data_IF_737402675064
#
_entry.id   IF_737402675064
#
_cell.length_a   1.000
_cell.length_b   1.000
_cell.length_c   1.000
_cell.angle_alpha   90.00
_cell.angle_beta   90.00
_cell.angle_gamma   90.00
#
_symmetry.space_group_name_H-M   'P 1'
#
loop_
_entity.id
_entity.type
_entity.pdbx_description
1 polymer ?
#
# COMPACT_ATOMS: atom_id res chain seq x y z
N UNK A 1 13.38 16.10 -4.07
CA UNK A 1 12.51 15.79 -2.63
C UNK A 1 12.59 16.53 -2.03
N UNK A 2 11.22 17.16 -1.23
CA UNK A 2 10.98 18.53 -0.50
C UNK A 2 9.68 17.78 0.42
N UNK A 3 10.11 18.31 1.93
CA UNK A 3 9.01 18.00 2.94
C UNK A 3 8.77 18.99 3.61
N UNK A 4 7.61 19.47 3.80
CA UNK A 4 7.33 20.59 4.69
C UNK A 4 6.64 20.21 6.02
N UNK A 5 6.93 20.47 7.22
CA UNK A 5 6.05 19.88 8.37
C UNK A 5 5.69 20.84 9.23
N UNK A 6 4.14 20.93 9.72
CA UNK A 6 3.97 22.47 10.82
C UNK A 6 3.08 21.52 11.67
N UNK A 7 3.23 22.31 12.73
CA UNK A 7 2.40 22.07 14.34
C UNK A 7 1.63 23.34 14.07
N UNK A 8 0.46 22.44 14.05
CA UNK A 8 -1.22 23.60 13.87
C UNK A 8 -1.70 23.99 15.09
N UNK A 9 -1.90 22.71 15.83
CA UNK A 9 -1.87 23.74 17.39
C UNK A 9 -1.28 22.57 18.45
N UNK A 10 -1.68 22.38 19.66
CA UNK A 10 -0.70 21.36 20.55
C UNK A 10 -1.37 19.93 20.28
N UNK A 11 -2.28 19.82 19.67
CA UNK A 11 -2.66 18.36 19.24
C UNK A 11 -2.51 18.04 17.63
N UNK A 12 -2.83 19.32 16.86
CA UNK A 12 -2.86 18.81 15.47
C UNK A 12 -1.64 19.37 14.65
N UNK A 13 -1.04 18.57 13.49
CA UNK A 13 0.39 18.70 12.84
C UNK A 13 -0.16 18.02 11.38
N UNK A 14 0.41 19.05 10.63
CA UNK A 14 0.58 18.44 9.20
C UNK A 14 1.84 18.54 8.44
N UNK A 15 1.87 17.67 7.71
CA UNK A 15 2.86 17.06 6.65
C UNK A 15 2.84 17.15 4.74
N UNK A 16 3.54 17.97 4.45
CA UNK A 16 3.17 17.93 3.24
C UNK A 16 4.72 17.48 2.39
N UNK A 17 4.28 16.22 1.78
CA UNK A 17 5.84 15.52 1.11
C UNK A 17 5.96 15.89 -0.14
N UNK A 18 6.54 16.48 -1.27
CA UNK A 18 7.06 16.69 -3.00
C UNK A 18 7.58 15.53 -2.89
N UNK A 19 7.64 14.52 -3.99
CA UNK A 19 8.67 13.93 -5.09
C UNK A 19 8.48 14.15 -6.51
N UNK A 20 9.47 14.22 -6.96
CA UNK A 20 9.86 14.54 -8.43
C UNK A 20 10.71 14.09 -9.06
N UNK A 21 10.52 13.04 -10.25
CA UNK A 21 11.87 12.56 -10.75
C UNK A 21 11.58 13.05 -12.30
N UNK A 22 12.31 13.25 -12.85
CA UNK A 22 12.65 13.26 -14.56
C UNK A 22 13.74 12.92 -15.24
N UNK A 23 13.89 12.00 -15.89
CA UNK A 23 15.27 11.48 -16.50
C UNK A 23 14.48 11.38 -18.27
N UNK A 24 15.17 12.23 -18.80
CA UNK A 24 14.82 12.32 -20.15
C UNK A 24 15.93 12.46 -21.00
N UNK A 25 17.24 11.68 -20.50
CA UNK A 25 18.60 11.82 -21.24
C UNK A 25 18.47 10.25 -21.56
N UNK A 26 18.83 9.32 -23.07
CA UNK A 26 19.18 8.29 -23.38
C UNK A 26 20.74 7.94 -22.75
N UNK A 27 20.26 6.56 -22.54
CA UNK A 27 21.73 6.41 -22.41
C UNK A 27 22.24 4.61 -22.84
N UNK A 28 23.14 4.75 -23.59
CA UNK A 28 23.19 3.49 -24.22
C UNK A 28 25.03 2.96 -24.58
N UNK A 29 25.30 2.59 -22.90
CA UNK A 29 26.65 2.48 -22.74
C UNK A 29 27.16 1.00 -23.55
N UNK A 30 26.19 -0.03 -23.89
CA UNK A 30 26.79 -1.21 -24.39
C UNK A 30 26.74 -0.90 -26.05
N UNK A 31 25.98 -0.06 -26.41
CA UNK A 31 25.68 0.59 -27.89
C UNK A 31 25.25 -0.52 -28.64
N UNK A 32 23.81 -1.80 -27.98
CA UNK A 32 23.04 -2.77 -28.25
C UNK A 32 21.95 -1.60 -28.89
N UNK A 33 21.89 -0.39 -29.18
CA UNK A 33 20.63 0.13 -29.68
C UNK A 33 19.23 0.50 -28.28
N UNK A 34 19.18 0.01 -27.31
CA UNK A 34 18.39 0.34 -26.63
C UNK A 34 18.72 1.01 -25.27
N UNK A 35 17.67 1.50 -24.57
CA UNK A 35 18.03 2.52 -23.07
C UNK A 35 18.62 1.19 -22.26
N UNK A 36 19.47 1.53 -21.44
CA UNK A 36 19.97 0.98 -20.56
C UNK A 36 19.01 1.79 -19.45
N UNK A 37 18.32 2.45 -19.15
CA UNK A 37 17.75 3.11 -18.32
C UNK A 37 16.48 3.46 -18.73
N UNK A 38 15.63 3.43 -18.08
CA UNK A 38 14.22 3.82 -18.70
C UNK A 38 14.44 5.52 -18.57
N UNK A 39 13.57 5.85 -19.93
CA UNK A 39 13.55 7.51 -19.31
C UNK A 39 11.80 7.84 -18.45
N UNK A 40 11.66 8.58 -18.08
CA UNK A 40 11.06 8.47 -16.60
C UNK A 40 10.77 10.19 -16.33
N UNK A 41 9.15 10.24 -16.04
CA UNK A 41 8.57 11.62 -14.97
C UNK A 41 7.39 10.86 -14.31
N UNK A 42 8.30 12.10 -13.23
CA UNK A 42 7.19 11.21 -12.25
C UNK A 42 6.70 12.30 -11.15
N UNK A 43 5.81 12.78 -10.87
CA UNK A 43 5.31 13.25 -9.35
C UNK A 43 4.49 12.40 -8.67
N UNK A 44 4.56 12.60 -6.67
CA UNK A 44 4.32 11.81 -5.85
C UNK A 44 4.13 12.96 -4.66
N UNK A 45 2.57 13.00 -4.53
CA UNK A 45 2.55 14.06 -3.42
C UNK A 45 1.85 13.56 -2.53
N UNK A 46 2.43 13.24 -1.13
CA UNK A 46 1.74 13.20 0.12
C UNK A 46 1.34 14.42 1.30
N UNK A 47 -0.23 14.26 1.57
CA UNK A 47 -0.43 15.05 2.65
C UNK A 47 -0.98 14.09 3.73
N UNK A 48 -0.34 14.46 5.18
CA UNK A 48 -0.31 13.97 6.30
C UNK A 48 -1.32 14.77 7.25
N UNK A 49 -2.15 14.42 7.93
CA UNK A 49 -2.88 15.20 9.23
C UNK A 49 -2.76 14.30 10.33
N UNK A 50 -2.26 14.59 11.30
CA UNK A 50 -1.79 13.89 12.93
C UNK A 50 -2.58 14.48 13.35
N UNK A 51 -3.70 13.81 14.55
CA UNK A 51 -4.36 14.27 16.00
C UNK A 51 -3.24 13.74 16.64
N UNK A 52 -2.89 14.06 18.18
CA UNK A 52 -2.45 13.37 19.19
C UNK A 52 -3.08 13.87 20.17
N UNK A 53 -3.64 13.46 20.84
CA UNK A 53 -4.21 13.93 22.59
C UNK A 53 -3.78 12.77 23.97
N UNK A 54 -2.57 12.72 24.20
CA UNK A 54 -2.23 11.70 25.12
C UNK A 54 -2.94 11.78 26.57
N UNK A 55 -3.11 12.94 26.76
CA UNK A 55 -4.63 12.66 27.71
C UNK A 55 -5.74 11.80 28.12
N UNK A 56 -6.10 12.23 26.94
CA UNK A 56 -7.41 11.44 26.18
C UNK A 56 -6.72 9.82 25.84
N UNK A 57 -5.21 9.58 25.48
CA UNK A 57 -4.94 8.25 24.93
C UNK A 57 -5.55 8.50 23.03
N UNK A 58 -5.74 9.47 22.83
CA UNK A 58 -5.88 9.14 21.15
C UNK A 58 -4.99 9.96 20.37
N UNK A 59 -4.69 8.94 19.23
CA UNK A 59 -3.79 9.09 18.17
C UNK A 59 -4.32 8.71 16.79
N UNK A 60 -4.68 9.87 16.10
CA UNK A 60 -5.62 9.78 15.11
C UNK A 60 -4.44 10.51 13.41
N UNK A 61 -4.29 9.51 12.49
CA UNK A 61 -4.10 10.51 11.09
C UNK A 61 -4.87 9.88 10.02
N UNK A 62 -5.00 11.03 9.37
CA UNK A 62 -4.86 10.81 7.56
C UNK A 62 -4.27 10.94 6.46
N UNK A 63 -3.37 10.33 5.90
CA UNK A 63 -2.55 10.35 4.61
C UNK A 63 -3.65 10.80 3.68
N UNK A 64 -3.26 11.26 2.50
CA UNK A 64 -3.69 11.68 0.87
C UNK A 64 -2.60 11.86 0.39
N UNK A 65 -2.19 10.67 -0.59
CA UNK A 65 -1.16 10.55 -1.82
C UNK A 65 -1.71 10.59 -2.88
N UNK A 66 -0.94 10.98 -4.21
CA UNK A 66 -1.47 11.32 -5.42
C UNK A 66 0.05 10.84 -6.27
N UNK A 67 0.19 9.59 -6.82
CA UNK A 67 1.24 9.61 -7.72
C UNK A 67 0.82 9.56 -9.63
N UNK A 68 1.60 10.10 -10.32
CA UNK A 68 1.34 9.63 -11.72
C UNK A 68 2.68 9.67 -11.73
N UNK A 69 3.09 8.28 -12.61
CA UNK A 69 4.24 7.97 -13.27
C UNK A 69 4.37 7.49 -14.51
N UNK A 70 5.12 8.18 -15.34
CA UNK A 70 5.27 7.65 -17.17
C UNK A 70 6.88 6.74 -17.03
N UNK A 71 6.79 5.87 -18.03
CA UNK A 71 8.46 5.18 -17.89
C UNK A 71 8.09 5.07 -19.45
N UNK A 72 9.07 5.15 -19.93
CA UNK A 72 9.58 4.59 -21.29
C UNK A 72 10.53 3.87 -21.68
N UNK A 73 10.78 2.96 -22.31
CA UNK A 73 11.72 2.13 -22.45
C UNK A 73 11.67 1.60 -23.86
N UNK A 74 12.84 0.56 -24.23
CA UNK A 74 13.26 0.03 -25.27
C UNK A 74 14.26 0.62 -26.29
N UNK A 75 14.21 0.70 -27.80
CA UNK A 75 15.18 1.13 -28.58
C UNK A 75 15.17 2.78 -28.90
N UNK A 76 16.25 2.92 -28.84
CA UNK A 76 16.74 4.17 -28.88
C UNK A 76 15.87 5.65 -29.93
N UNK A 77 15.88 4.72 -31.24
CA UNK A 77 15.22 5.41 -32.05
C UNK A 77 13.54 5.72 -31.60
N UNK A 78 13.28 4.19 -30.84
CA UNK A 78 11.65 4.27 -30.71
C UNK A 78 10.79 5.77 -30.50
N UNK A 79 9.98 5.67 -31.38
CA UNK A 79 8.93 6.88 -30.81
C UNK A 79 7.70 6.87 -30.78
N UNK A 80 7.04 6.65 -29.44
CA UNK A 80 5.55 6.46 -29.20
C UNK A 80 4.85 7.26 -29.67
N UNK A 81 4.62 8.00 -30.67
CA UNK A 81 3.87 8.94 -31.40
C UNK A 81 3.64 8.08 -33.12
N UNK A 82 4.62 7.52 -33.05
CA UNK A 82 4.56 6.62 -34.74
C UNK A 82 5.05 5.51 -34.96
N UNK A 83 5.51 4.78 -33.43
CA UNK A 83 5.96 3.34 -33.68
C UNK A 83 5.31 2.59 -32.57
N UNK A 84 4.54 3.25 -31.74
CA UNK A 84 3.16 2.40 -30.78
C UNK A 84 2.45 1.60 -32.02
N UNK A 85 2.25 0.19 -31.75
CA UNK A 85 1.90 -0.64 -31.99
C UNK A 85 2.14 -1.29 -33.66
N UNK A 86 3.54 -0.76 -34.12
CA UNK A 86 3.88 -1.05 -35.29
C UNK A 86 5.16 -2.11 -34.97
N UNK A 87 6.07 -2.50 -35.88
CA UNK A 87 6.99 -3.43 -35.61
C UNK A 87 8.68 -2.53 -36.31
N UNK A 88 8.05 -1.04 -36.29
CA UNK A 88 9.57 -0.45 -36.71
C UNK A 88 10.50 -0.45 -35.60
N UNK A 89 10.30 -0.08 -34.80
CA UNK A 89 11.06 0.06 -33.59
C UNK A 89 10.13 -0.65 -32.33
N UNK A 90 10.94 -1.45 -31.17
CA UNK A 90 10.50 -1.87 -30.56
C UNK A 90 10.18 -1.06 -29.00
N UNK A 91 9.37 -0.72 -28.36
CA UNK A 91 9.06 0.39 -27.22
C UNK A 91 8.05 0.00 -26.49
N UNK A 92 8.19 0.20 -25.11
CA UNK A 92 6.54 0.15 -24.32
C UNK A 92 6.56 1.47 -23.13
N UNK A 93 6.04 1.99 -23.07
CA UNK A 93 5.11 2.73 -22.05
C UNK A 93 4.67 2.37 -20.97
N UNK A 94 4.86 2.72 -19.63
CA UNK A 94 4.39 2.76 -18.38
C UNK A 94 3.42 3.72 -18.17
N UNK A 95 2.04 4.27 -17.81
CA UNK A 95 1.59 5.14 -17.91
C UNK A 95 0.56 4.88 -16.33
N UNK A 96 0.85 5.28 -15.00
CA UNK A 96 0.68 5.16 -13.75
C UNK A 96 0.05 6.50 -12.63
N UNK A 97 -1.24 6.10 -12.82
CA UNK A 97 -1.93 7.32 -12.09
C UNK A 97 -2.29 6.18 -10.81
N UNK A 98 -2.03 7.27 -9.63
CA UNK A 98 -2.69 6.42 -8.64
C UNK A 98 -3.44 7.37 -7.46
N UNK A 99 -4.24 7.30 -6.73
CA UNK A 99 -4.16 7.75 -5.98
C UNK A 99 -4.61 7.05 -4.29
N UNK A 100 -4.55 7.13 -3.31
CA UNK A 100 -4.76 6.77 -1.82
C UNK A 100 -5.39 7.67 -0.67
N UNK A 101 -5.62 7.21 0.11
CA UNK A 101 -6.52 7.57 1.40
C UNK A 101 -5.79 6.64 2.32
N UNK A 102 -5.44 6.87 3.44
CA UNK A 102 -5.04 5.95 4.98
C UNK A 102 -5.54 7.01 5.90
N UNK A 103 -6.52 6.02 6.57
CA UNK A 103 -6.58 6.39 8.04
C UNK A 103 -6.20 5.76 9.22
N UNK A 104 -6.14 6.23 10.07
CA UNK A 104 -5.90 5.36 11.64
C UNK A 104 -6.61 6.29 12.84
N UNK A 105 -7.20 5.79 13.36
CA UNK A 105 -7.81 5.82 14.72
C UNK A 105 -7.40 4.95 15.86
N UNK A 106 -6.65 5.40 16.61
CA UNK A 106 -5.75 4.69 17.92
C UNK A 106 -6.49 5.36 19.27
N UNK A 107 -6.82 4.44 19.89
CA UNK A 107 -7.47 5.14 21.47
C UNK A 107 -5.74 3.52 22.42
N UNK A 108 -5.38 4.39 23.24
CA UNK A 108 -4.74 3.91 24.18
C UNK A 108 -5.24 4.52 25.56
N UNK A 109 -5.69 3.18 26.11
CA UNK A 109 -6.17 3.57 27.93
C UNK A 109 -4.95 3.90 28.53
N UNK A 110 -5.49 5.65 29.19
CA UNK A 110 -4.29 6.27 29.45
C UNK A 110 -4.27 5.60 31.20
N UNK A 111 -4.80 5.07 31.58
CA UNK A 111 -4.01 4.01 33.19
C UNK A 111 -3.98 2.68 32.78
N UNK A 112 -4.29 2.47 31.81
CA UNK A 112 -3.48 1.20 31.37
C UNK A 112 -2.82 0.60 29.96
N UNK A 113 -1.69 1.27 29.94
CA UNK A 113 -1.08 1.52 28.43
C UNK A 113 -0.98 0.32 27.82
N UNK A 114 -0.94 -0.70 28.33
CA UNK A 114 -1.08 -2.02 26.94
C UNK A 114 -2.14 -2.66 27.10
N UNK A 115 -3.17 -1.83 27.31
CA UNK A 115 -4.74 -1.85 26.28
C UNK A 115 -5.07 -0.81 25.42
N UNK A 116 -5.29 -0.61 24.10
CA UNK A 116 -5.05 -0.27 22.62
C UNK A 116 -6.42 -0.74 22.15
N UNK A 117 -7.07 0.16 21.23
CA UNK A 117 -7.95 -0.34 19.89
C UNK A 117 -7.17 0.45 18.86
N UNK A 118 -7.24 -0.17 17.99
CA UNK A 118 -6.68 0.64 16.49
C UNK A 118 -7.61 0.19 15.35
N UNK A 119 -8.79 1.27 14.51
CA UNK A 119 -9.30 1.03 13.90
C UNK A 119 -8.41 2.00 12.26
N UNK A 120 -8.20 1.01 11.80
CA UNK A 120 -7.39 1.47 10.08
C UNK A 120 -7.87 1.13 8.90
N UNK A 121 -8.34 2.57 7.90
CA UNK A 121 -8.60 1.82 6.85
C UNK A 121 -7.84 2.22 5.65
N UNK A 122 -7.62 1.52 4.71
CA UNK A 122 -7.42 2.29 3.49
C UNK A 122 -8.00 2.21 2.13
N UNK A 123 -7.79 2.77 1.32
CA UNK A 123 -8.68 3.08 -0.29
C UNK A 123 -7.56 3.52 -0.90
N UNK A 124 -7.32 3.05 -2.21
CA UNK A 124 -6.72 2.76 -3.47
C UNK A 124 -6.93 2.91 -4.42
N UNK A 125 -7.25 4.07 -5.32
CA UNK A 125 -7.56 3.34 -7.15
C UNK A 125 -5.91 3.40 -7.62
N UNK A 126 -5.97 2.41 -8.55
CA UNK A 126 -4.41 2.78 -9.52
C UNK A 126 -5.12 2.24 -10.71
N UNK A 127 -4.78 3.16 -11.95
CA UNK A 127 -4.99 3.19 -13.13
C UNK A 127 -3.78 2.64 -13.79
N UNK A 128 -3.44 2.00 -14.93
CA UNK A 128 -2.35 1.85 -15.63
C UNK A 128 -2.56 1.77 -16.63
N UNK A 129 -2.41 2.09 -18.22
CA UNK A 129 -2.17 2.26 -19.28
C UNK A 129 -0.68 1.47 -19.92
N UNK A 130 -0.65 0.77 -20.35
CA UNK A 130 1.10 0.22 -20.55
C UNK A 130 0.77 -0.60 -22.04
N UNK A 131 1.48 -0.54 -22.67
CA UNK A 131 2.14 -1.31 -23.72
C UNK A 131 3.69 -2.11 -23.92
N UNK A 132 4.17 -2.99 -24.52
CA UNK A 132 5.06 -3.56 -24.50
C UNK A 132 4.87 -4.13 -26.24
N UNK A 133 5.57 -3.20 -26.96
CA UNK A 133 5.96 -3.68 -28.40
C UNK A 133 4.31 -3.67 -28.81
N UNK A 134 4.12 -4.65 -29.27
CA UNK A 134 2.68 -5.40 -29.97
C UNK A 134 1.55 -5.43 -29.07
N UNK A 135 1.94 -5.90 -27.99
CA UNK A 135 1.24 -6.34 -26.28
C UNK A 135 0.86 -5.16 -25.75
N UNK A 136 -0.45 -5.14 -25.36
CA UNK A 136 -1.61 -3.96 -24.72
C UNK A 136 -1.79 -4.87 -22.87
N UNK A 137 -1.61 -3.90 -22.35
CA UNK A 137 -2.32 -4.12 -20.70
C UNK A 137 -2.36 -2.85 -19.89
N UNK A 138 -3.89 -2.64 -19.78
CA UNK A 138 -4.37 -2.12 -19.14
C UNK A 138 -5.21 -2.09 -17.85
N UNK A 139 -5.12 -1.73 -16.83
CA UNK A 139 -5.46 -2.12 -15.69
C UNK A 139 -6.10 -0.76 -14.81
N UNK A 140 -7.20 -0.73 -14.26
CA UNK A 140 -8.03 -0.31 -13.23
C UNK A 140 -8.62 -0.83 -12.18
N UNK A 141 -7.80 -0.87 -10.64
CA UNK A 141 -8.14 -1.50 -9.88
C UNK A 141 -7.98 -0.20 -8.58
N UNK A 142 -9.32 -0.67 -7.83
CA UNK A 142 -9.92 -0.27 -6.52
C UNK A 142 -9.75 -1.16 -5.67
N UNK A 143 -9.12 -0.98 -4.02
CA UNK A 143 -8.42 -1.82 -3.39
C UNK A 143 -9.36 -1.17 -1.89
N UNK A 144 -9.99 -1.37 -0.97
CA UNK A 144 -10.73 -1.11 -0.01
C UNK A 144 -10.08 -2.20 1.25
N UNK A 145 -9.60 -1.82 2.59
CA UNK A 145 -8.96 -2.43 3.04
C UNK A 145 -9.11 -1.78 4.71
N UNK A 146 -10.13 -2.54 6.19
CA UNK A 146 -10.21 -1.93 6.97
C UNK A 146 -9.58 -2.74 8.17
N UNK A 147 -9.08 -2.69 9.14
CA UNK A 147 -9.16 -3.57 10.43
C UNK A 147 -8.99 -2.97 11.93
N UNK A 148 -9.64 -3.55 12.43
CA UNK A 148 -9.78 -3.49 13.66
C UNK A 148 -8.90 -4.09 14.66
N UNK A 149 -8.35 -3.41 15.49
CA UNK A 149 -7.33 -4.54 16.53
C UNK A 149 -7.57 -3.95 17.62
N UNK A 150 -7.51 -5.00 18.51
CA UNK A 150 -7.79 -4.87 20.35
C UNK A 150 -6.34 -5.51 20.77
N UNK A 151 -5.55 -5.10 21.22
CA UNK A 151 -4.45 -5.45 22.57
C UNK A 151 -4.64 -5.13 24.22
N UNK A 152 -4.51 -5.91 24.73
CA UNK A 152 -4.23 -6.36 26.16
C UNK A 152 -3.71 -6.90 27.07
N UNK A 153 -3.75 -6.53 28.14
CA UNK A 153 -2.80 -8.28 28.84
C UNK A 153 -3.71 -8.73 29.60
N UNK A 154 -3.37 -10.28 30.41
CA UNK A 154 -3.67 -10.85 31.15
C UNK A 154 -3.17 -10.87 32.44
N UNK A 155 -3.31 -10.65 33.66
CA UNK A 155 -3.10 -10.17 34.55
C UNK A 155 -1.83 -9.58 34.76
N UNK A 156 -0.83 -9.61 34.18
CA UNK A 156 0.46 -8.96 33.87
C UNK A 156 0.98 -8.89 32.65
N UNK A 157 2.11 -8.18 32.20
CA UNK A 157 2.42 -8.08 31.15
C UNK A 157 3.34 -8.14 30.42
N UNK A 158 3.60 -9.54 31.03
CA UNK A 158 4.17 -10.97 30.50
C UNK A 158 3.09 -11.65 29.51
N UNK A 159 1.85 -11.63 29.85
CA UNK A 159 0.81 -12.47 29.08
C UNK A 159 -0.05 -11.36 28.25
N UNK A 160 0.27 -11.05 27.17
CA UNK A 160 -0.08 -10.37 26.24
C UNK A 160 -1.51 -11.14 25.07
N UNK A 161 -2.12 -10.02 25.11
CA UNK A 161 -3.22 -10.33 23.94
C UNK A 161 -3.26 -9.98 22.83
N UNK A 162 -3.68 -10.36 21.34
CA UNK A 162 -4.08 -9.68 20.26
C UNK A 162 -5.02 -9.88 19.24
N UNK A 163 -6.02 -9.37 19.07
CA UNK A 163 -7.26 -9.82 18.38
C UNK A 163 -7.84 -8.60 17.43
N UNK A 164 -8.52 -9.46 16.53
CA UNK A 164 -9.08 -8.49 15.81
C UNK A 164 -9.97 -8.71 14.62
N UNK A 165 -9.74 -8.21 13.54
CA UNK A 165 -11.25 -8.63 12.52
C UNK A 165 -10.98 -7.67 11.19
N UNK A 166 -10.40 -7.94 9.86
CA UNK A 166 -9.80 -7.16 8.76
C UNK A 166 -11.14 -7.77 7.36
N UNK A 167 -11.27 -6.65 6.64
CA UNK A 167 -11.61 -6.89 5.60
C UNK A 167 -10.91 -6.50 4.69
N UNK A 168 -11.11 -6.87 3.44
CA UNK A 168 -10.66 -6.20 1.94
C UNK A 168 -11.79 -6.36 0.97
N UNK A 169 -11.32 -5.81 0.26
CA UNK A 169 -12.42 -5.78 -1.37
C UNK A 169 -11.51 -4.66 -2.32
N UNK A 170 -11.24 -5.84 -3.20
CA UNK A 170 -10.32 -5.24 -4.26
C UNK A 170 -11.59 -5.47 -5.79
N UNK A 171 -11.89 -4.63 -6.81
CA UNK A 171 -12.36 -4.51 -7.76
C UNK A 171 -11.56 -4.36 -8.70
N UNK A 172 -11.23 -5.46 -9.65
CA UNK A 172 -10.32 -4.93 -10.94
C UNK A 172 -10.93 -5.05 -12.19
N UNK A 173 -10.70 -4.53 -12.81
CA UNK A 173 -10.81 -4.17 -14.83
C UNK A 173 -9.73 -4.30 -15.33
N UNK A 174 -9.11 -5.47 -16.28
CA UNK A 174 -7.88 -5.44 -16.46
C UNK A 174 -8.27 -5.97 -18.09
N UNK A 175 -7.01 -5.19 -18.82
CA UNK A 175 -7.09 -5.53 -20.43
C UNK A 175 -6.18 -6.17 -21.04
N UNK A 176 -6.00 -7.25 -21.34
CA UNK A 176 -5.22 -8.12 -21.80
C UNK A 176 -4.82 -7.70 -23.52
N UNK A 177 -4.40 -6.78 -24.13
CA UNK A 177 -4.58 -6.59 -25.55
C UNK A 177 -6.13 -6.61 -26.16
N UNK A 178 -6.74 -7.84 -26.27
CA UNK A 178 -8.03 -7.46 -26.60
C UNK A 178 -9.01 -8.39 -25.44
N UNK A 179 -8.24 -8.97 -24.71
CA UNK A 179 -9.00 -9.84 -23.87
C UNK A 179 -9.47 -9.31 -22.09
N UNK A 180 -10.67 -9.08 -21.95
CA UNK A 180 -11.66 -8.15 -20.51
C UNK A 180 -11.51 -9.27 -19.47
N UNK A 181 -10.87 -8.98 -18.72
CA UNK A 181 -11.07 -9.78 -17.38
C UNK A 181 -11.46 -8.51 -15.98
N UNK A 182 -12.37 -8.98 -15.74
CA UNK A 182 -13.47 -8.36 -14.51
C UNK A 182 -13.47 -9.63 -13.49
N UNK A 183 -13.02 -9.02 -11.96
CA UNK A 183 -13.12 -9.84 -10.87
C UNK A 183 -13.42 -8.88 -10.17
N UNK A 184 -14.34 -9.15 -9.22
CA UNK A 184 -14.08 -8.83 -7.72
C UNK A 184 -13.71 -9.84 -6.46
N UNK A 185 -12.98 -9.34 -5.97
CA UNK A 185 -12.11 -10.28 -4.64
C UNK A 185 -12.47 -9.35 -3.41
N UNK A 186 -13.53 -10.43 -2.52
CA UNK A 186 -12.94 -9.94 -1.04
C UNK A 186 -12.97 -10.73 0.23
N UNK A 187 -12.26 -10.40 0.90
CA UNK A 187 -12.34 -11.50 2.40
C UNK A 187 -12.66 -10.62 3.28
N UNK A 188 -12.95 -11.13 4.54
CA UNK A 188 -13.44 -11.10 5.81
C UNK A 188 -12.53 -12.28 6.88
N UNK A 189 -11.75 -11.87 7.65
CA UNK A 189 -10.89 -12.78 8.59
C UNK A 189 -11.16 -12.06 10.27
N UNK A 190 -11.15 -12.70 11.13
CA UNK A 190 -10.74 -12.57 12.21
C UNK A 190 -8.95 -13.38 12.49
N UNK A 191 -9.42 -13.20 14.02
CA UNK A 191 -7.34 -13.10 14.37
C UNK A 191 -7.82 -13.29 15.95
N UNK A 192 -6.41 -14.26 16.47
CA UNK A 192 -6.31 -14.17 17.80
C UNK A 192 -4.99 -14.60 18.41
N UNK A 193 -4.30 -13.97 18.91
CA UNK A 193 -2.65 -13.99 19.28
C UNK A 193 -3.05 -13.77 20.94
N UNK A 194 -1.92 -14.84 21.34
CA UNK A 194 -1.34 -14.73 22.46
C UNK A 194 -0.11 -14.86 22.58
N UNK A 195 0.64 -13.97 23.27
CA UNK A 195 2.12 -13.78 23.74
C UNK A 195 2.67 -13.64 24.79
N UNK A 196 3.55 -14.87 25.72
CA UNK A 196 4.09 -14.96 26.94
C UNK A 196 5.51 -14.63 26.96
N UNK A 197 6.29 -13.78 27.52
CA UNK A 197 7.28 -13.19 27.29
C UNK A 197 7.96 -12.90 28.63
N UNK A 198 8.69 -14.19 29.14
CA UNK A 198 9.36 -13.73 30.13
C UNK A 198 10.87 -13.24 30.50
N UNK A 199 11.36 -12.68 29.41
CA UNK A 199 12.55 -11.79 29.21
C UNK A 199 13.80 -12.52 29.20
N UNK A 200 14.42 -13.55 30.12
CA UNK A 200 15.25 -14.36 29.99
C UNK A 200 15.35 -15.61 29.80
N UNK A 201 14.30 -16.34 29.45
CA UNK A 201 13.96 -17.55 29.58
C UNK A 201 13.15 -18.07 28.77
N UNK A 202 12.16 -17.50 28.40
CA UNK A 202 10.60 -18.22 27.18
C UNK A 202 10.04 -16.94 26.54
N UNK A 203 10.56 -16.97 25.29
CA UNK A 203 9.17 -16.09 24.71
C UNK A 203 8.16 -16.73 23.60
N UNK A 204 7.01 -17.19 23.69
CA UNK A 204 6.28 -17.75 23.52
C UNK A 204 4.78 -17.10 22.60
N UNK A 205 4.71 -16.96 21.29
CA UNK A 205 3.89 -16.35 20.78
C UNK A 205 3.01 -17.64 20.02
N UNK A 206 2.24 -17.81 19.97
CA UNK A 206 0.71 -18.52 19.74
C UNK A 206 -0.19 -17.83 19.11
N UNK A 207 -0.63 -18.30 17.73
CA UNK A 207 -1.84 -17.49 16.87
C UNK A 207 -2.91 -17.93 16.08
N UNK A 208 -3.93 -17.78 16.08
CA UNK A 208 -4.82 -18.61 15.14
C UNK A 208 -5.67 -17.18 14.07
N UNK A 209 -5.83 -17.38 12.88
CA UNK A 209 -6.31 -16.36 11.68
C UNK A 209 -7.12 -17.30 11.18
N UNK A 210 -8.20 -16.81 11.04
CA UNK A 210 -9.46 -17.20 9.97
C UNK A 210 -9.98 -16.47 9.16
N UNK A 211 -10.31 -17.14 7.78
CA UNK A 211 -10.25 -16.09 6.79
C UNK A 211 -11.81 -16.77 5.69
N UNK A 212 -12.66 -15.93 5.60
CA UNK A 212 -13.34 -16.58 4.43
C UNK A 212 -13.34 -15.31 3.24
N UNK A 213 -12.88 -16.00 1.99
CA UNK A 213 -12.42 -15.41 0.61
C UNK A 213 -13.57 -15.85 0.00
N UNK A 214 -14.21 -15.13 -1.14
CA UNK A 214 -15.21 -15.15 -2.18
C UNK A 214 -14.74 -15.97 -2.94
N UNK A 215 -13.31 -16.28 -3.63
CA UNK A 215 -13.17 -17.17 -4.36
C UNK A 215 -12.68 -18.50 -3.75
N UNK A 216 -11.70 -18.14 -2.77
CA UNK A 216 -10.91 -19.59 -2.23
C UNK A 216 -11.47 -20.06 -1.03
N UNK A 217 -12.66 -19.46 -0.40
CA UNK A 217 -13.78 -19.65 1.01
C UNK A 217 -13.13 -19.77 2.07
N UNK A 218 -13.44 -20.92 3.15
CA UNK A 218 -12.50 -20.55 4.21
C UNK A 218 -11.52 -21.43 4.34
N UNK A 219 -10.73 -20.58 5.31
CA UNK A 219 -9.58 -21.07 5.84
C UNK A 219 -8.52 -20.81 6.66
N UNK A 220 -8.31 -21.31 7.71
CA UNK A 220 -7.53 -21.23 8.92
C UNK A 220 -5.89 -21.36 9.04
N UNK A 221 -5.52 -20.09 9.70
CA UNK A 221 -3.87 -19.90 9.57
C UNK A 221 -3.68 -19.69 11.18
N UNK A 222 -2.50 -21.22 11.09
CA UNK A 222 -2.03 -21.50 12.49
C UNK A 222 -0.70 -20.56 12.70
N UNK A 223 -0.62 -19.99 13.21
CA UNK A 223 1.44 -19.57 14.09
C UNK A 223 1.34 -20.01 15.22
N UNK A 224 2.70 -20.24 15.48
CA UNK A 224 3.88 -20.48 16.68
C UNK A 224 4.78 -20.02 16.68
N UNK A 225 5.69 -19.40 17.29
CA UNK A 225 6.93 -18.81 17.44
C UNK A 225 7.28 -19.12 18.60
N UNK A 226 8.78 -19.59 19.03
CA UNK A 226 8.66 -19.75 20.45
C UNK A 226 10.45 -19.29 20.35
#
# INVERSE_FOLDING_TARGET
NTHLNKKISEKWSTGLYLHGNVRNQEFDKNEDSFLDVPLKQQINVMNRWQYTNGEKGIVSFINLRYLNDETQSGQINFNPDTDRGTTNAWGSEINTERFEINTKLGYVNPEIPYQSLGFQTSYSYHKQDSYFGLNTYDIAHSSFYSNLVYNSIISDSRHKIKTGVSFTLDDYDEVVNTDVYKRIENSFGGFFEYSYDNLDKLTLTAGVRADQHNRFGFFVTPRLHL
#
